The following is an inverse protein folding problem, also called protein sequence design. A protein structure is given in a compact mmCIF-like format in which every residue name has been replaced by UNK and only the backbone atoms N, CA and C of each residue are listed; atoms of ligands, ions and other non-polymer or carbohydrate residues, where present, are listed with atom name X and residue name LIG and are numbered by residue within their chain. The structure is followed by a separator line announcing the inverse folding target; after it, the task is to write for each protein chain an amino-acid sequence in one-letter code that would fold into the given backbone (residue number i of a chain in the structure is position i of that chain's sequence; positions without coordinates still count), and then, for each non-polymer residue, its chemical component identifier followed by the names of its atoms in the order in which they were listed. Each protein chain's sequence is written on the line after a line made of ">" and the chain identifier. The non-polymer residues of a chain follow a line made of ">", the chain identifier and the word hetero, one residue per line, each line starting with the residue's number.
data_IF_013214094880
#
_entry.id   IF_013214094880
#
_cell.length_a   1.000
_cell.length_b   1.000
_cell.length_c   1.000
_cell.angle_alpha   90.00
_cell.angle_beta   90.00
_cell.angle_gamma   90.00
#
_symmetry.space_group_name_H-M   'P 1'
#
loop_
_entity.id
_entity.type
_entity.pdbx_description
1 polymer ?
#
# COMPACT_ATOMS: atom_id res chain seq x y z
N UNK A 1 35.15 -20.53 12.63
CA UNK A 1 35.43 -19.51 11.99
C UNK A 1 33.86 -19.64 10.90
N UNK A 2 33.98 -20.10 10.62
CA UNK A 2 33.16 -21.03 9.22
C UNK A 2 31.33 -20.46 9.60
N UNK A 3 31.02 -21.12 10.95
CA UNK A 3 29.52 -20.77 11.41
C UNK A 3 29.17 -19.34 11.63
N UNK A 4 30.18 -18.27 12.16
CA UNK A 4 29.82 -17.25 12.35
C UNK A 4 29.55 -16.27 11.21
N UNK A 5 30.18 -16.32 10.19
CA UNK A 5 30.07 -16.04 8.72
C UNK A 5 28.61 -16.39 7.74
N UNK A 6 28.50 -17.11 8.09
CA UNK A 6 26.67 -18.24 7.88
C UNK A 6 25.91 -17.64 8.44
N UNK A 7 25.91 -17.01 9.69
CA UNK A 7 25.13 -16.49 10.16
C UNK A 7 24.57 -15.35 10.22
N UNK A 8 25.82 -14.39 9.60
CA UNK A 8 26.06 -12.76 9.48
C UNK A 8 25.33 -12.57 7.74
N UNK A 9 25.46 -13.76 7.14
CA UNK A 9 24.72 -13.69 5.55
C UNK A 9 23.51 -14.03 5.97
N UNK A 10 22.88 -14.63 6.98
CA UNK A 10 21.65 -14.86 7.04
C UNK A 10 21.08 -13.43 7.19
N UNK A 11 21.84 -12.96 8.60
CA UNK A 11 20.45 -11.62 9.33
C UNK A 11 20.73 -11.01 8.04
N UNK A 12 21.99 -10.48 7.45
CA UNK A 12 21.78 -9.39 5.77
C UNK A 12 20.84 -9.78 4.99
N UNK A 13 20.68 -11.02 4.92
CA UNK A 13 19.37 -11.62 4.01
C UNK A 13 18.09 -11.28 4.42
N UNK A 14 17.98 -11.22 5.55
CA UNK A 14 16.54 -10.98 6.53
C UNK A 14 16.63 -9.60 6.36
N UNK A 15 17.64 -8.66 7.08
CA UNK A 15 17.74 -7.28 6.75
C UNK A 15 17.42 -6.77 5.44
N UNK A 16 17.87 -7.52 4.16
CA UNK A 16 17.95 -7.00 2.76
C UNK A 16 15.60 -7.08 2.80
N UNK A 17 15.30 -8.13 2.87
CA UNK A 17 14.03 -8.60 2.94
C UNK A 17 13.60 -7.60 3.09
N UNK A 18 13.51 -7.53 4.80
CA UNK A 18 12.50 -6.58 5.08
C UNK A 18 12.82 -5.10 4.85
N UNK A 19 13.88 -4.61 4.15
CA UNK A 19 14.07 -3.57 3.92
C UNK A 19 13.47 -2.73 2.54
N UNK A 20 13.16 -4.17 1.66
CA UNK A 20 12.36 -4.29 0.27
C UNK A 20 11.05 -4.16 0.94
N UNK A 21 10.45 -4.70 1.75
CA UNK A 21 9.47 -5.10 1.82
C UNK A 21 8.37 -3.18 2.46
N UNK A 22 9.59 -2.84 3.33
CA UNK A 22 9.36 -1.56 3.64
C UNK A 22 9.19 -0.27 2.71
N UNK A 23 10.00 -0.27 1.95
CA UNK A 23 10.00 0.52 0.59
C UNK A 23 9.04 0.28 -0.28
N UNK A 24 8.64 -1.05 -0.53
CA UNK A 24 7.51 -1.61 -1.20
C UNK A 24 6.07 -1.19 -0.66
N UNK A 25 5.93 -1.45 0.93
CA UNK A 25 4.71 -0.76 1.72
C UNK A 25 4.69 1.39 1.55
N UNK A 26 5.86 2.19 1.32
CA UNK A 26 5.64 2.98 1.10
C UNK A 26 5.82 4.07 -0.48
N UNK A 27 6.04 3.05 -0.82
CA UNK A 27 5.99 3.30 -2.63
C UNK A 27 4.46 3.01 -2.82
N UNK A 28 3.99 2.13 -2.45
CA UNK A 28 2.23 1.66 -2.60
C UNK A 28 1.51 2.80 -1.82
N UNK A 29 2.24 3.27 -0.53
CA UNK A 29 1.68 4.40 -0.08
C UNK A 29 1.14 6.18 -0.86
N UNK A 30 2.46 6.41 -1.77
CA UNK A 30 2.72 7.37 -2.05
C UNK A 30 1.80 7.23 -3.60
N UNK A 31 2.00 5.93 -4.09
CA UNK A 31 1.12 5.76 -5.09
C UNK A 31 -0.35 5.58 -5.25
N UNK A 32 -0.98 5.80 -3.74
CA UNK A 32 -2.28 5.72 -3.74
C UNK A 32 -2.71 3.98 -3.66
N UNK A 33 -2.15 3.44 -3.69
CA UNK A 33 -2.47 1.83 -3.45
C UNK A 33 -2.67 1.08 -2.09
N UNK A 34 -3.26 0.13 -1.99
CA UNK A 34 -3.10 -0.31 -0.50
C UNK A 34 -4.57 -1.39 -0.20
N UNK A 35 -4.72 -2.11 0.82
CA UNK A 35 -5.98 -2.73 0.60
C UNK A 35 -7.12 -1.93 1.29
N UNK A 36 -8.44 -2.29 1.52
CA UNK A 36 -9.50 -1.23 1.61
C UNK A 36 -9.50 -0.84 3.43
N UNK A 37 -8.55 -1.10 4.37
CA UNK A 37 -8.39 -0.91 5.52
C UNK A 37 -7.20 0.29 5.35
N UNK A 38 -6.65 0.30 4.37
CA UNK A 38 -5.55 1.36 4.07
C UNK A 38 -5.97 2.65 3.10
N UNK A 39 -7.41 2.71 3.12
CA UNK A 39 -7.73 3.29 2.28
C UNK A 39 -7.76 4.94 2.91
N UNK A 40 -7.28 6.38 2.71
CA UNK A 40 -6.69 7.37 3.68
C UNK A 40 -8.09 7.84 4.06
N UNK A 41 -8.12 7.85 5.58
CA UNK A 41 -8.97 8.96 6.22
C UNK A 41 -9.54 9.97 6.19
N UNK A 42 -8.94 11.21 5.29
CA UNK A 42 -8.70 12.45 5.30
C UNK A 42 -8.24 12.66 3.31
N UNK A 43 -9.37 11.96 2.97
CA UNK A 43 -8.65 12.00 1.27
C UNK A 43 -9.59 13.68 0.69
N UNK A 44 -8.52 14.05 -0.11
CA UNK A 44 -9.36 14.87 -0.77
C UNK A 44 -10.09 14.95 -1.76
N UNK A 45 -11.06 16.02 -2.20
CA UNK A 45 -11.86 15.49 -3.80
C UNK A 45 -11.01 15.27 -5.11
N UNK A 46 -11.47 14.07 -5.53
CA UNK A 46 -10.89 13.37 -6.37
C UNK A 46 -9.65 12.46 -6.50
N UNK A 47 -8.87 12.58 -5.19
CA UNK A 47 -8.24 11.71 -5.02
C UNK A 47 -8.26 10.22 -5.43
N UNK A 48 -7.44 9.52 -6.29
CA UNK A 48 -7.72 8.04 -6.57
C UNK A 48 -6.54 7.23 -5.62
N UNK A 49 -7.69 6.13 -5.51
CA UNK A 49 -7.38 5.04 -4.71
C UNK A 49 -6.61 3.83 -5.48
N UNK A 50 -6.00 2.59 -5.79
CA UNK A 50 -6.36 1.59 -6.25
C UNK A 50 -6.48 0.78 -5.02
N UNK A 51 -7.47 0.16 -4.72
CA UNK A 51 -8.18 -0.98 -4.06
C UNK A 51 -7.62 -2.42 -4.11
N UNK A 52 -6.71 -2.90 -3.56
CA UNK A 52 -6.42 -3.91 -3.70
C UNK A 52 -7.21 -5.31 -3.28
N UNK A 53 -8.02 -5.21 -2.01
CA UNK A 53 -9.07 -5.73 -2.02
C UNK A 53 -10.27 -6.30 -2.88
N UNK A 54 -10.37 -4.42 -3.44
CA UNK A 54 -11.75 -4.70 -4.07
C UNK A 54 -11.14 -5.29 -5.67
N UNK A 55 -10.09 -5.04 -6.21
CA UNK A 55 -8.83 -5.01 -7.27
C UNK A 55 -9.44 -3.78 -8.57
N UNK A 56 -10.05 -3.02 -7.83
CA UNK A 56 -10.49 -1.97 -9.00
C UNK A 56 -9.40 -0.14 -8.73
N UNK A 57 -9.65 0.33 -9.24
CA UNK A 57 -9.17 2.27 -9.09
C UNK A 57 -10.99 2.60 -8.33
N UNK A 58 -11.02 3.78 -7.77
CA UNK A 58 -11.46 4.46 -6.86
C UNK A 58 -11.14 5.89 -6.83
N UNK A 59 -12.07 6.66 -6.40
CA UNK A 59 -11.88 8.11 -6.53
C UNK A 59 -12.64 8.72 -5.09
N UNK A 60 -12.30 9.42 -4.72
CA UNK A 60 -12.79 10.17 -3.10
C UNK A 60 -13.36 11.02 -3.63
N UNK A 61 -14.83 11.00 -3.41
CA UNK A 61 -16.17 11.85 -3.60
C UNK A 61 -16.51 12.76 -2.57
N UNK A 62 -15.98 13.93 -2.24
CA UNK A 62 -16.46 15.10 -0.94
C UNK A 62 -17.63 15.41 -0.94
N UNK A 63 -18.72 15.55 -1.97
CA UNK A 63 -20.22 15.57 -1.79
C UNK A 63 -20.53 14.26 -1.27
N UNK A 64 -20.50 13.38 -1.42
CA UNK A 64 -20.96 12.16 -0.72
C UNK A 64 -20.23 11.31 0.41
N UNK A 65 -19.26 12.43 0.57
CA UNK A 65 -17.91 11.70 1.60
C UNK A 65 -18.04 9.80 1.58
N UNK A 66 -17.72 9.60 0.38
CA UNK A 66 -17.28 8.34 -0.07
C UNK A 66 -16.71 7.82 -1.32
N UNK A 67 -16.20 6.54 -1.00
CA UNK A 67 -15.29 5.67 -2.18
C UNK A 67 -15.82 5.87 -3.53
N UNK A 68 -15.68 6.20 -4.58
CA UNK A 68 -16.95 5.41 -5.63
C UNK A 68 -15.86 4.97 -7.30
N UNK A 69 -16.35 3.89 -7.64
CA UNK A 69 -15.70 3.20 -8.87
C UNK A 69 -16.13 4.14 -10.00
N UNK A 70 -15.28 3.74 -11.19
CA UNK A 70 -15.59 4.37 -12.36
C UNK A 70 -17.05 4.48 -12.90
N UNK A 71 -17.78 3.74 -12.45
CA UNK A 71 -19.41 3.99 -12.71
C UNK A 71 -19.79 4.94 -11.92
N UNK A 72 -19.26 5.72 -10.89
CA UNK A 72 -20.10 6.48 -9.97
C UNK A 72 -20.62 5.76 -8.61
N UNK A 73 -20.62 4.18 -8.85
CA UNK A 73 -20.90 3.46 -7.58
C UNK A 73 -20.32 3.45 -6.52
N UNK A 74 -20.87 3.23 -4.62
CA UNK A 74 -20.31 3.59 -3.51
C UNK A 74 -19.43 2.39 -3.13
N UNK A 75 -18.23 2.23 -2.76
CA UNK A 75 -17.59 1.06 -2.47
C UNK A 75 -16.97 0.98 -1.15
#
# INVERSE_FOLDING_TARGET
>A
MTIQIKEEERSQREWNRKAKDVINMLTRRLLGAGTTAQRPGTPTDGQMFYDRTLKKPIWWNTADAQWKDAAGTGV
#
